data_IF_164970471178
#
_entry.id   IF_164970471178
#
_cell.length_a   1.000
_cell.length_b   1.000
_cell.length_c   1.000
_cell.angle_alpha   90.00
_cell.angle_beta   90.00
_cell.angle_gamma   90.00
#
_symmetry.space_group_name_H-M   'P 1'
#
loop_
_entity.id
_entity.type
_entity.pdbx_description
1 polymer ?
#
# COMPACT_ATOMS: atom_id res chain seq x y z
N UNK A 1 -1.50 -9.12 -27.33
CA UNK A 1 -1.61 -8.49 -26.32
C UNK A 1 -3.00 -8.64 -25.12
N UNK A 2 -2.39 -9.13 -23.97
CA UNK A 2 -3.15 -10.19 -22.87
C UNK A 2 -4.57 -8.81 -22.78
N UNK A 3 -5.48 -9.03 -22.63
CA UNK A 3 -6.08 -7.77 -21.95
C UNK A 3 -6.06 -7.21 -20.49
N UNK A 4 -5.21 -7.85 -19.60
CA UNK A 4 -4.97 -7.28 -18.44
C UNK A 4 -3.20 -7.15 -18.30
N UNK A 5 -2.47 -6.41 -19.19
CA UNK A 5 -1.37 -6.62 -19.77
C UNK A 5 -1.11 -5.08 -18.66
N UNK A 6 0.54 -5.21 -17.98
CA UNK A 6 0.83 -3.95 -17.15
C UNK A 6 2.16 -3.86 -17.66
N UNK A 7 2.63 -4.01 -19.02
CA UNK A 7 4.00 -3.82 -19.25
C UNK A 7 4.11 -2.78 -19.60
N UNK A 8 5.23 -1.46 -19.33
CA UNK A 8 5.53 -0.66 -18.83
C UNK A 8 5.00 -0.20 -17.80
N UNK A 9 4.37 -0.50 -16.83
CA UNK A 9 3.71 -0.01 -15.11
C UNK A 9 4.72 -0.72 -14.53
N UNK A 10 4.98 0.68 -13.61
CA UNK A 10 5.84 0.73 -12.25
C UNK A 10 4.73 0.20 -11.11
N UNK A 11 5.14 -0.24 -10.45
CA UNK A 11 4.12 -0.53 -9.68
C UNK A 11 4.77 -0.61 -8.18
N UNK A 12 4.37 -0.08 -6.99
CA UNK A 12 4.82 -0.08 -5.69
C UNK A 12 4.12 -0.84 -4.36
N UNK A 13 4.20 -1.68 -3.95
CA UNK A 13 3.68 -2.43 -3.11
C UNK A 13 4.16 -2.60 -1.87
N UNK A 14 3.40 -2.50 -0.91
CA UNK A 14 4.06 -1.92 0.39
C UNK A 14 3.58 -3.25 1.27
N UNK A 15 4.26 -3.89 2.19
CA UNK A 15 4.60 -5.25 2.98
C UNK A 15 4.18 -5.94 1.97
N UNK A 16 5.46 -6.24 0.87
CA UNK A 16 5.75 -7.36 0.25
C UNK A 16 6.64 -8.74 0.21
N UNK A 17 6.82 -8.81 1.44
CA UNK A 17 7.54 -9.64 1.87
C UNK A 17 7.23 -10.65 2.69
N UNK A 18 5.78 -11.20 2.56
CA UNK A 18 4.85 -12.04 2.95
C UNK A 18 3.49 -12.06 2.14
N UNK A 19 2.23 -13.15 2.58
CA UNK A 19 0.98 -13.30 2.69
C UNK A 19 0.70 -12.66 1.32
N UNK A 20 -0.40 -11.72 1.53
CA UNK A 20 -1.35 -11.16 0.41
C UNK A 20 0.16 -10.34 -0.16
N UNK A 21 0.37 -9.25 -0.01
CA UNK A 21 1.84 -8.50 -0.49
C UNK A 21 2.25 -8.96 -1.68
N UNK A 22 2.92 -10.11 -0.95
CA UNK A 22 4.03 -10.93 -1.76
C UNK A 22 3.08 -11.99 -3.03
N UNK A 23 1.95 -12.59 -2.98
CA UNK A 23 0.96 -13.19 -3.88
C UNK A 23 0.59 -12.06 -4.99
N UNK A 24 0.20 -10.34 -4.35
CA UNK A 24 -0.27 -9.28 -5.52
C UNK A 24 1.35 -9.23 -6.10
N UNK A 25 2.69 -8.85 -5.60
CA UNK A 25 3.34 -8.31 -6.47
C UNK A 25 3.95 -9.50 -7.40
N UNK A 26 4.28 -10.90 -7.04
CA UNK A 26 4.24 -11.92 -8.06
C UNK A 26 3.19 -11.95 -9.24
N UNK A 27 2.11 -11.69 -8.99
CA UNK A 27 0.73 -11.90 -10.26
C UNK A 27 1.11 -10.69 -10.75
N UNK A 28 1.40 -9.12 -10.25
CA UNK A 28 1.66 -8.27 -11.00
C UNK A 28 3.18 -8.63 -11.85
N UNK A 29 3.86 -8.93 -11.39
CA UNK A 29 5.22 -9.11 -12.71
C UNK A 29 4.75 -10.34 -13.57
N UNK A 30 4.14 -11.27 -13.23
CA UNK A 30 3.30 -11.85 -14.36
C UNK A 30 2.65 -11.40 -15.09
N UNK A 31 2.18 -10.17 -15.01
CA UNK A 31 0.91 -9.53 -16.01
C UNK A 31 2.12 -8.60 -16.76
N UNK A 32 3.14 -8.46 -16.63
CA UNK A 32 4.59 -7.48 -17.32
C UNK A 32 4.90 -5.82 -16.48
N UNK A 33 4.39 -6.11 -15.38
CA UNK A 33 4.64 -4.78 -14.54
C UNK A 33 6.18 -4.83 -14.05
N UNK A 34 6.97 -3.51 -13.60
CA UNK A 34 7.82 -3.37 -13.12
C UNK A 34 7.58 -3.60 -11.51
N UNK A 35 7.89 -3.96 -10.62
CA UNK A 35 7.17 -4.42 -9.33
C UNK A 35 8.43 -3.56 -8.05
N UNK A 36 7.99 -2.28 -7.31
CA UNK A 36 8.74 -2.22 -6.27
C UNK A 36 8.02 -2.74 -4.94
N UNK A 37 8.36 -3.67 -4.62
CA UNK A 37 8.04 -4.50 -3.47
C UNK A 37 8.98 -3.78 -1.79
N UNK A 38 7.92 -3.58 -0.66
CA UNK A 38 8.69 -2.98 0.50
C UNK A 38 8.80 -3.98 1.70
N UNK A 39 9.55 -3.73 2.33
CA UNK A 39 9.05 -4.50 3.72
C UNK A 39 10.02 -3.56 4.83
N UNK A 40 9.76 -3.77 6.16
CA UNK A 40 10.58 -3.16 7.15
C UNK A 40 11.93 -3.26 7.71
N UNK A 41 12.47 -4.11 6.28
CA UNK A 41 13.73 -4.43 7.05
C UNK A 41 14.86 -4.97 6.03
N UNK A 42 15.80 -4.29 5.78
CA UNK A 42 16.83 -4.67 4.47
C UNK A 42 16.97 -5.92 3.83
N UNK A 43 16.63 -6.89 5.23
CA UNK A 43 16.72 -8.32 4.61
C UNK A 43 15.96 -8.84 4.26
N UNK A 44 14.23 -8.50 4.51
CA UNK A 44 13.09 -8.57 4.21
C UNK A 44 13.20 -7.89 2.43
N UNK A 45 13.56 -6.65 2.68
CA UNK A 45 13.86 -6.00 1.09
C UNK A 45 14.94 -6.95 0.49
N UNK A 46 15.59 -7.50 0.66
CA UNK A 46 16.78 -8.29 -0.12
C UNK A 46 15.70 -9.39 -0.69
N UNK A 47 15.16 -10.00 0.33
CA UNK A 47 14.51 -11.19 0.01
C UNK A 47 13.43 -11.23 -1.22
N UNK A 48 12.79 -9.60 -0.74
CA UNK A 48 12.02 -9.03 -2.20
C UNK A 48 12.55 -9.33 -3.73
N UNK A 49 13.65 -8.46 -3.76
CA UNK A 49 14.34 -7.93 -4.59
C UNK A 49 15.06 -10.10 -5.73
N UNK A 50 15.27 -10.34 -4.41
CA UNK A 50 15.41 -12.40 -4.99
C UNK A 50 13.97 -12.86 -5.89
N UNK A 51 12.75 -12.60 -5.05
CA UNK A 51 11.58 -13.28 -5.84
C UNK A 51 11.67 -12.39 -7.08
N UNK A 52 11.81 -11.32 -7.02
CA UNK A 52 11.09 -10.12 -8.52
C UNK A 52 12.48 -10.36 -9.51
N UNK A 53 13.25 -10.94 -9.14
CA UNK A 53 14.62 -10.93 -10.24
C UNK A 53 14.67 -9.85 -10.94
N UNK A 54 14.66 -9.43 -11.98
CA UNK A 54 15.33 -8.58 -13.08
C UNK A 54 13.58 -8.22 -13.32
N UNK A 55 12.01 -8.43 -12.59
CA UNK A 55 11.19 -7.49 -13.41
C UNK A 55 10.48 -7.05 -11.76
N UNK A 56 11.73 -6.60 -10.95
CA UNK A 56 11.05 -5.20 -9.56
C UNK A 56 12.35 -5.37 -8.81
N UNK A 57 12.26 -4.73 -7.59
CA UNK A 57 12.75 -4.58 -6.84
C UNK A 57 12.71 -4.18 -5.05
N UNK A 58 13.45 -4.38 -4.21
CA UNK A 58 12.51 -4.69 -3.11
C UNK A 58 13.71 -3.48 -2.08
N UNK A 59 12.51 -2.52 -1.34
CA UNK A 59 13.02 -1.61 -0.40
C UNK A 59 13.00 -1.89 0.65
N UNK A 60 13.78 -1.42 1.79
CA UNK A 60 13.01 -1.22 3.13
C UNK A 60 12.40 0.22 3.51
N UNK A 61 11.29 0.11 3.89
CA UNK A 61 10.30 1.20 4.18
C UNK A 61 9.60 1.05 5.61
N UNK A 62 10.04 1.80 6.67
CA UNK A 62 9.22 2.28 7.60
C UNK A 62 7.93 2.77 7.17
N UNK A 63 6.46 2.91 6.70
CA UNK A 63 5.53 3.51 6.45
C UNK A 63 4.90 4.31 7.46
N UNK A 64 5.12 4.14 8.49
CA UNK A 64 4.95 5.00 9.68
C UNK A 64 6.00 6.97 9.92
N UNK A 65 7.07 6.52 8.91
CA UNK A 65 8.25 7.68 8.83
C UNK A 65 7.86 7.99 7.81
N UNK A 66 8.18 9.57 7.55
CA UNK A 66 7.96 10.27 6.38
C UNK A 66 8.93 10.86 5.79
N UNK A 67 9.98 10.30 6.25
CA UNK A 67 11.27 10.97 5.18
C UNK A 67 11.84 9.51 5.26
N UNK A 68 11.44 8.31 5.38
CA UNK A 68 11.39 6.79 5.03
C UNK A 68 10.93 6.20 3.27
N UNK A 69 9.79 7.45 3.82
CA UNK A 69 8.91 7.27 2.70
C UNK A 69 9.29 7.52 1.75
N UNK A 70 9.91 9.55 1.79
CA UNK A 70 10.28 9.98 0.64
C UNK A 70 11.76 9.86 0.49
N UNK A 71 12.29 9.59 0.96
CA UNK A 71 13.53 8.60 -0.03
C UNK A 71 13.71 7.34 -0.25
N UNK A 72 12.74 6.48 -0.23
CA UNK A 72 12.49 5.46 -0.58
C UNK A 72 11.82 5.74 -1.91
N UNK A 73 10.83 6.59 -2.09
CA UNK A 73 9.77 6.95 -3.30
C UNK A 73 11.25 7.52 -3.93
N UNK A 74 12.12 8.22 -3.59
CA UNK A 74 13.19 8.80 -4.61
C UNK A 74 14.28 8.36 -5.20
N UNK A 75 14.36 6.54 -4.60
CA UNK A 75 14.81 5.17 -4.99
C UNK A 75 14.08 4.86 -6.31
N UNK A 76 12.95 4.64 -5.59
CA UNK A 76 11.99 4.07 -6.38
C UNK A 76 12.09 4.54 -8.21
N UNK A 77 11.51 6.04 -8.12
CA UNK A 77 11.96 6.79 -9.23
C UNK A 77 12.94 6.96 -10.01
N UNK A 78 14.50 6.45 -9.43
CA UNK A 78 15.71 6.47 -9.58
C UNK A 78 15.77 4.92 -10.40
N UNK A 79 15.40 3.93 -10.01
CA UNK A 79 15.42 2.33 -9.82
C UNK A 79 14.51 2.19 -11.30
N UNK A 80 13.51 2.32 -11.28
CA UNK A 80 12.27 1.43 -12.01
C UNK A 80 11.31 2.92 -12.74
N UNK A 81 11.37 4.08 -12.64
CA UNK A 81 10.61 4.98 -12.54
C UNK A 81 9.61 5.79 -11.74
N UNK A 82 8.95 6.20 -12.62
CA UNK A 82 7.68 7.12 -11.50
C UNK A 82 6.36 6.14 -11.68
N UNK A 83 5.86 6.10 -10.12
CA UNK A 83 4.65 4.91 -9.77
C UNK A 83 3.33 5.08 -10.83
N UNK A 84 2.86 4.23 -11.13
CA UNK A 84 1.43 4.42 -12.13
C UNK A 84 0.82 3.54 -11.12
N UNK A 85 0.79 2.83 -10.23
CA UNK A 85 0.29 1.78 -9.59
C UNK A 85 0.55 1.70 -7.47
N UNK A 86 0.21 2.28 -7.00
CA UNK A 86 0.10 2.05 -5.72
C UNK A 86 -0.83 1.37 -4.83
N UNK A 87 -0.22 -0.18 -4.43
CA UNK A 87 -0.90 -1.11 -3.21
C UNK A 87 -0.61 -0.87 -2.13
N UNK A 88 -1.27 -0.14 -1.41
CA UNK A 88 -1.20 0.15 0.09
C UNK A 88 -1.44 -1.04 0.94
N UNK A 89 -0.72 -2.03 0.84
CA UNK A 89 -0.98 -3.65 1.69
C UNK A 89 -0.14 -3.42 3.13
N UNK A 90 0.73 -2.94 3.08
CA UNK A 90 1.41 -3.19 4.62
C UNK A 90 0.00 -2.61 5.55
N UNK A 91 0.37 -3.39 6.57
CA UNK A 91 -0.21 -3.38 8.15
C UNK A 91 -0.17 -4.25 9.23
N UNK A 92 -1.00 -4.14 10.35
CA UNK A 92 -0.43 -5.11 11.69
C UNK A 92 -1.74 -4.82 12.23
N UNK A 93 -1.72 -5.66 13.23
CA UNK A 93 -2.98 -6.22 13.91
C UNK A 93 -2.41 -6.12 15.64
N UNK A 94 -2.85 -5.58 16.76
CA UNK A 94 -2.74 -5.02 17.98
C UNK A 94 -4.57 -5.53 18.65
N UNK A 95 -4.48 -6.88 18.61
CA UNK A 95 -5.77 -7.46 19.25
C UNK A 95 -5.81 -7.22 20.64
N UNK A 96 -6.84 -6.67 20.94
CA UNK A 96 -7.26 -6.66 22.86
C UNK A 96 -8.88 -6.34 22.76
N UNK A 97 -9.26 -6.30 23.76
CA UNK A 97 -10.62 -5.99 24.38
C UNK A 97 -10.44 -4.53 25.16
N UNK A 98 -11.75 -4.24 24.43
CA UNK A 98 -11.28 -2.59 24.98
C UNK A 98 -10.66 -1.80 25.85
N UNK A 99 -11.39 -2.48 26.67
CA UNK A 99 -10.91 -2.17 28.33
C UNK A 99 -10.21 -2.24 28.79
N UNK A 100 -9.20 -3.30 28.06
CA UNK A 100 -7.62 -3.79 28.30
C UNK A 100 -5.82 -2.62 27.06
N UNK A 101 -7.53 -2.53 25.87
CA UNK A 101 -6.78 -1.42 25.13
C UNK A 101 -5.53 -0.52 25.36
N UNK A 102 -4.65 -0.65 25.29
CA UNK A 102 -3.61 0.47 25.59
C UNK A 102 -3.58 1.81 24.22
N UNK A 103 -3.21 2.44 24.55
CA UNK A 103 -3.49 3.86 23.61
C UNK A 103 -1.58 3.47 22.88
N UNK A 104 -1.19 3.12 23.16
CA UNK A 104 0.07 2.50 22.01
C UNK A 104 -0.47 1.57 21.20
N UNK A 105 -1.45 0.92 21.26
CA UNK A 105 -1.86 -0.65 20.88
C UNK A 105 -2.94 0.57 19.28
N UNK A 106 -3.86 1.34 20.04
CA UNK A 106 -4.27 1.94 18.82
C UNK A 106 -3.31 2.85 18.09
N UNK A 107 -2.68 3.73 18.58
CA UNK A 107 -1.67 4.50 18.17
C UNK A 107 -1.32 3.54 16.70
N UNK A 108 -0.34 3.10 17.20
CA UNK A 108 0.43 1.45 16.07
C UNK A 108 -0.75 1.07 15.09
N UNK A 109 -1.51 1.04 15.28
CA UNK A 109 -2.74 0.91 14.23
C UNK A 109 -3.03 1.65 13.56
N UNK A 110 -3.20 2.79 14.29
CA UNK A 110 -4.32 4.43 13.16
C UNK A 110 -2.27 4.17 12.43
N UNK A 111 -1.52 4.76 13.00
CA UNK A 111 -0.14 5.27 12.57
C UNK A 111 0.19 4.88 10.94
N UNK A 112 -0.13 2.73 11.54
CA UNK A 112 0.33 2.19 10.47
C UNK A 112 -0.56 1.56 9.43
N UNK A 113 -1.76 1.53 9.89
CA UNK A 113 -2.91 1.09 8.76
C UNK A 113 -3.61 2.32 8.26
N UNK A 114 -3.99 3.53 8.84
CA UNK A 114 -4.06 4.45 8.20
C UNK A 114 -3.82 5.53 8.11
N UNK A 115 -2.89 6.32 8.56
CA UNK A 115 -2.24 6.95 8.53
C UNK A 115 -0.65 6.97 7.17
N UNK A 116 -0.30 5.69 7.18
CA UNK A 116 0.34 5.58 5.81
C UNK A 116 0.06 6.06 5.11
N UNK A 117 -1.38 4.97 4.56
CA UNK A 117 -2.30 5.12 3.47
C UNK A 117 -2.13 6.71 3.14
N UNK A 118 -2.83 7.90 3.97
CA UNK A 118 -2.43 8.45 3.47
C UNK A 118 -1.33 9.78 2.80
N UNK A 119 0.12 9.26 3.81
CA UNK A 119 1.00 9.55 3.39
C UNK A 119 1.55 9.19 1.97
N UNK A 120 1.37 8.02 2.03
CA UNK A 120 1.91 7.62 0.33
C UNK A 120 0.80 7.50 -0.33
N UNK A 121 -0.49 7.66 -0.29
CA UNK A 121 -1.15 8.26 -1.91
C UNK A 121 -0.82 10.05 -2.05
N UNK A 122 -0.67 10.22 -0.94
CA UNK A 122 -0.47 12.06 -1.08
C UNK A 122 1.06 12.11 -2.05
N UNK A 123 1.91 11.40 -1.59
CA UNK A 123 3.00 11.38 -1.97
C UNK A 123 3.06 11.23 -3.60
N UNK A 124 2.41 9.80 -3.90
CA UNK A 124 2.59 10.01 -5.53
C UNK A 124 1.42 10.01 -6.24
N UNK A 125 0.38 11.28 -5.05
CA UNK A 125 -0.96 11.60 -6.71
C UNK A 125 0.14 12.93 -7.38
N UNK A 126 0.92 14.23 -7.06
CA UNK A 126 1.34 14.85 -8.08
C UNK A 126 2.35 14.57 -9.46
N UNK A 127 2.79 13.11 -9.35
CA UNK A 127 3.38 12.00 -10.82
C UNK A 127 2.25 11.97 -11.08
N UNK A 128 1.53 11.50 -10.26
CA UNK A 128 0.06 10.64 -11.32
C UNK A 128 -0.64 12.03 -11.65
N UNK A 129 -0.96 12.75 -11.15
CA UNK A 129 -1.97 14.18 -11.63
C UNK A 129 -1.24 14.69 -13.30
N UNK A 130 -0.08 14.71 -12.93
CA UNK A 130 0.59 15.01 -14.06
C UNK A 130 0.71 14.44 -15.30
N UNK A 131 0.93 12.93 -14.91
CA UNK A 131 0.54 11.80 -16.24
C UNK A 131 -0.49 11.76 -16.18
N UNK A 132 -1.92 12.27 -15.76
CA UNK A 132 -3.58 12.10 -15.88
C UNK A 132 -3.51 10.26 -15.83
N UNK A 133 -2.54 10.05 -15.16
CA UNK A 133 -3.11 8.69 -15.08
C UNK A 133 -2.30 7.95 -14.00
N UNK A 134 -2.94 6.85 -13.11
CA UNK A 134 -2.90 6.65 -11.93
C UNK A 134 -3.83 5.59 -10.67
N UNK A 135 -3.48 4.62 -10.64
CA UNK A 135 -4.64 3.57 -9.63
C UNK A 135 -3.74 3.50 -8.22
N UNK A 136 -4.38 3.75 -7.05
CA UNK A 136 -4.07 3.51 -5.91
C UNK A 136 -5.30 2.27 -5.21
N UNK A 137 -4.72 1.63 -4.91
CA UNK A 137 -5.38 0.56 -4.41
C UNK A 137 -5.14 0.23 -2.97
N UNK A 138 -5.98 0.20 -1.83
CA UNK A 138 -5.82 0.39 -0.46
C UNK A 138 -6.44 -1.49 0.07
N UNK A 139 -5.73 -1.91 0.16
CA UNK A 139 -6.07 -3.15 1.13
C UNK A 139 -6.96 -3.15 2.33
N UNK A 140 -8.21 -3.09 2.38
CA UNK A 140 -8.92 -3.12 3.41
C UNK A 140 -9.16 -4.34 4.30
N UNK A 141 -10.48 -4.69 4.92
CA UNK A 141 -10.84 -5.59 5.56
C UNK A 141 -12.47 -5.71 5.64
N UNK A 142 -12.97 -6.71 5.46
CA UNK A 142 -14.36 -6.97 6.19
C UNK A 142 -14.13 -7.06 7.38
N UNK A 143 -13.50 -6.54 8.16
CA UNK A 143 -13.32 -6.23 9.87
C UNK A 143 -13.66 -4.65 9.71
N UNK A 144 -13.39 -3.80 9.07
CA UNK A 144 -14.07 -2.70 8.64
C UNK A 144 -15.05 -2.23 8.34
N UNK A 145 -16.43 -3.15 7.92
CA UNK A 145 -17.67 -2.73 7.72
C UNK A 145 -18.37 -3.66 9.17
N UNK A 146 -18.19 -4.84 9.11
CA UNK A 146 -18.79 -5.67 10.07
C UNK A 146 -18.09 -5.62 11.56
N UNK A 147 -16.92 -5.01 11.99
CA UNK A 147 -16.60 -5.21 13.28
C UNK A 147 -16.10 -6.81 13.76
N UNK A 148 -15.09 -6.54 14.75
CA UNK A 148 -14.86 -7.82 15.26
C UNK A 148 -14.47 -7.55 16.90
N UNK A 149 -14.64 -8.47 17.73
CA UNK A 149 -14.72 -8.17 19.09
C UNK A 149 -12.86 -8.47 19.42
N UNK A 150 -12.50 -7.34 19.90
CA UNK A 150 -10.92 -7.31 20.21
C UNK A 150 -9.68 -6.38 19.13
N UNK A 151 -10.68 -6.20 18.12
CA UNK A 151 -10.27 -5.26 17.21
C UNK A 151 -10.87 -4.00 16.88
N UNK A 152 -11.39 -3.12 17.99
CA UNK A 152 -11.81 -2.22 17.91
C UNK A 152 -10.77 -1.00 16.98
N UNK A 153 -9.58 -0.96 17.44
CA UNK A 153 -8.40 0.16 16.72
C UNK A 153 -8.31 -0.42 15.16
N UNK A 154 -8.12 -1.87 14.80
CA UNK A 154 -8.17 -2.41 13.66
C UNK A 154 -9.05 -2.03 12.62
N UNK A 155 -10.55 -2.44 13.18
CA UNK A 155 -11.88 -1.86 12.47
C UNK A 155 -11.97 -0.73 12.19
N UNK A 156 -11.68 0.50 13.48
CA UNK A 156 -11.52 1.68 12.88
C UNK A 156 -10.71 1.94 11.79
N UNK A 157 -9.48 1.81 11.76
CA UNK A 157 -8.61 2.33 10.82
C UNK A 157 -9.20 1.55 9.38
N UNK A 158 -9.64 0.44 9.28
CA UNK A 158 -10.30 -0.30 8.35
C UNK A 158 -11.34 0.77 7.74
N UNK A 159 -12.29 0.98 8.46
CA UNK A 159 -13.64 1.85 8.29
C UNK A 159 -12.62 3.30 7.65
N UNK A 160 -11.81 3.51 8.50
CA UNK A 160 -11.03 4.58 7.80
C UNK A 160 -10.60 4.86 6.82
N UNK A 161 -10.06 3.39 6.12
CA UNK A 161 -9.47 3.65 5.12
C UNK A 161 -10.77 3.77 3.75
N UNK A 162 -11.78 3.10 4.03
CA UNK A 162 -13.11 3.58 3.16
C UNK A 162 -13.51 4.67 2.99
N UNK A 163 -13.62 5.40 3.94
CA UNK A 163 -14.05 6.85 3.88
C UNK A 163 -13.06 7.40 3.62
N UNK A 164 -11.76 7.63 3.51
CA UNK A 164 -10.71 7.92 2.86
C UNK A 164 -10.44 7.87 1.14
N UNK A 165 -10.81 6.94 0.97
CA UNK A 165 -10.69 6.35 -0.55
C UNK A 165 -11.73 6.99 -1.02
N UNK A 166 -13.07 7.04 -0.80
CA UNK A 166 -14.21 7.44 -1.71
C UNK A 166 -14.17 9.11 -1.79
N UNK A 167 -13.60 9.43 -0.35
CA UNK A 167 -13.24 10.95 -0.60
C UNK A 167 -12.20 11.18 -1.50
N UNK A 168 -11.41 10.79 -1.76
CA UNK A 168 -9.68 10.82 -2.43
C UNK A 168 -10.08 10.66 -4.11
N UNK A 169 -11.34 9.58 -3.67
CA UNK A 169 -11.35 9.16 -5.63
C UNK A 169 -12.64 10.02 -6.06
N UNK A 170 -13.37 10.99 -5.37
CA UNK A 170 -13.84 12.13 -5.95
C UNK A 170 -13.17 13.24 -6.65
N UNK A 171 -12.66 13.33 -5.54
CA UNK A 171 -11.30 15.04 -5.51
C UNK A 171 -10.49 14.49 -6.84
N UNK A 172 -9.98 13.13 -6.94
CA UNK A 172 -8.85 13.24 -8.71
C UNK A 172 -9.60 12.58 -9.30
N UNK A 173 -11.02 12.41 -9.40
CA UNK A 173 -11.36 11.60 -10.57
C UNK A 173 -11.47 12.24 -12.06
N UNK A 174 -11.40 13.44 -11.87
CA UNK A 174 -11.09 14.46 -13.17
C UNK A 174 -9.75 14.19 -13.55
N UNK A 175 -9.00 13.74 -12.83
CA UNK A 175 -7.38 13.64 -13.41
C UNK A 175 -6.79 12.06 -13.89
N UNK A 176 -8.07 10.93 -14.37
CA UNK A 176 -7.70 9.79 -15.06
C UNK A 176 -7.33 9.28 -13.74
N UNK A 177 -7.46 9.11 -12.54
CA UNK A 177 -6.96 8.10 -11.53
C UNK A 177 -8.06 7.65 -10.73
N UNK A 178 -7.77 6.97 -10.53
CA UNK A 178 -8.79 5.43 -9.18
C UNK A 178 -8.17 5.71 -7.93
N UNK A 179 -9.12 5.45 -7.04
CA UNK A 179 -8.68 4.71 -5.63
C UNK A 179 -9.96 3.52 -5.25
N UNK A 180 -9.45 2.82 -5.50
CA UNK A 180 -9.92 1.30 -5.20
C UNK A 180 -9.84 1.20 -3.53
N UNK A 181 -11.05 0.18 -2.74
CA UNK A 181 -10.69 -0.59 -2.22
C UNK A 181 -10.66 -2.43 -2.03
N UNK A 182 -9.75 -3.07 -1.91
CA UNK A 182 -10.61 -4.56 -1.81
C UNK A 182 -10.30 -4.49 -0.20
N UNK A 183 -11.37 -5.38 -0.21
CA UNK A 183 -11.86 -5.58 1.67
C UNK A 183 -11.42 -7.45 1.96
N UNK A 184 -10.61 -7.92 1.81
CA UNK A 184 -10.63 -9.64 1.94
C UNK A 184 -11.00 -9.83 3.19
N UNK A 185 -11.37 -11.38 3.33
CA UNK A 185 -12.14 -11.79 4.35
C UNK A 185 -11.46 -13.07 5.50
#
# INVERSE_FOLDING_TARGET
>A
MSLFSLEGKVVLVTGASRGIGKAVAEKLVAMGAKVAGTATSENGAANISEYLAENGKGYALNVTDGDSISATLAAIKQDLGDIDILINNAGITRDNLMMRMKDQEWDDIIETNLTSIFRLSKAVLRPMMKKRHGRIINIGSVVGTMGNAGQANYAAAKAGVIGFSKSLAKEIASRGITVNVVAPG
#
